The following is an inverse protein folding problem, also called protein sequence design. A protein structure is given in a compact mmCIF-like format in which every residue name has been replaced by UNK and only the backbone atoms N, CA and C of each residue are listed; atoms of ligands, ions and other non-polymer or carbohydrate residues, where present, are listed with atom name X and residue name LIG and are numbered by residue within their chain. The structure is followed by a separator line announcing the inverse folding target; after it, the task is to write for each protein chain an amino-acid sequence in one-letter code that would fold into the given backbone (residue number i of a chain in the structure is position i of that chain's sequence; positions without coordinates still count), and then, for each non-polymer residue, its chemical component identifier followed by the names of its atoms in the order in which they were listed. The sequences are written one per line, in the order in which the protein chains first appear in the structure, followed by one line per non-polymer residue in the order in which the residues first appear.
data_IF_615952982194
#
_entry.id   IF_615952982194
#
_cell.length_a   1.000
_cell.length_b   1.000
_cell.length_c   1.000
_cell.angle_alpha   90.00
_cell.angle_beta   90.00
_cell.angle_gamma   90.00
#
_symmetry.space_group_name_H-M   'P 1'
#
loop_
_entity.id
_entity.type
_entity.pdbx_description
1 polymer ?
#
# COMPACT_ATOMS: atom_id res chain seq x y z
N UNK A 1 18.02 6.56 -25.83
CA UNK A 1 17.78 7.04 -27.15
C UNK A 1 16.25 6.35 -27.37
N UNK A 2 15.50 6.92 -27.90
CA UNK A 2 14.26 6.46 -28.15
C UNK A 2 12.51 6.73 -26.47
N UNK A 3 12.49 7.63 -26.33
CA UNK A 3 11.20 8.12 -25.65
C UNK A 3 10.58 9.19 -25.93
N UNK A 4 10.90 9.98 -27.11
CA UNK A 4 10.29 11.29 -27.54
C UNK A 4 9.27 11.19 -28.66
N UNK A 5 8.50 10.28 -29.44
CA UNK A 5 8.19 10.76 -30.33
C UNK A 5 6.46 10.33 -30.45
N UNK A 6 5.95 10.88 -29.34
CA UNK A 6 3.87 11.06 -29.40
C UNK A 6 3.64 12.06 -28.44
N UNK A 7 4.71 12.94 -28.61
CA UNK A 7 3.73 14.58 -27.59
C UNK A 7 4.75 15.70 -28.89
N UNK A 8 4.52 15.55 -30.23
CA UNK A 8 4.70 16.97 -30.69
C UNK A 8 3.70 17.29 -32.20
N UNK A 9 2.48 17.03 -31.38
CA UNK A 9 1.06 17.57 -32.34
C UNK A 9 0.57 17.80 -31.27
N UNK A 10 0.14 18.74 -31.18
CA UNK A 10 -0.88 19.93 -30.44
C UNK A 10 -0.59 21.07 -29.58
N UNK A 11 0.61 21.27 -29.60
CA UNK A 11 0.86 22.86 -29.12
C UNK A 11 2.04 23.86 -29.57
N UNK A 12 2.00 23.67 -30.87
CA UNK A 12 2.69 25.00 -31.85
C UNK A 12 1.80 25.09 -33.26
N UNK A 13 0.60 25.97 -32.97
CA UNK A 13 0.29 27.50 -34.15
C UNK A 13 -0.27 28.20 -33.70
N UNK A 14 0.08 29.07 -32.88
CA UNK A 14 -1.23 30.30 -32.56
C UNK A 14 0.65 31.26 -32.51
N UNK A 15 0.51 32.41 -33.29
CA UNK A 15 1.16 33.71 -32.99
C UNK A 15 2.51 34.18 -33.74
N UNK A 16 2.57 34.60 -34.79
CA UNK A 16 3.19 35.26 -35.21
C UNK A 16 2.51 36.14 -36.51
N UNK A 17 2.42 37.54 -37.20
CA UNK A 17 3.32 38.98 -35.90
C UNK A 17 2.02 39.68 -36.40
N UNK A 18 2.60 40.65 -36.01
CA UNK A 18 1.70 42.03 -36.09
C UNK A 18 2.49 43.36 -37.26
N UNK A 19 2.03 43.67 -37.81
CA UNK A 19 1.90 45.76 -38.20
C UNK A 19 1.45 46.32 -38.50
N UNK A 20 1.41 47.68 -37.24
CA UNK A 20 1.21 48.87 -37.20
C UNK A 20 1.24 49.49 -38.31
N UNK A 21 0.45 50.69 -38.80
CA UNK A 21 0.48 51.41 -39.75
C UNK A 21 -0.23 52.58 -38.89
N UNK A 22 0.00 53.98 -38.65
CA UNK A 22 -0.12 55.29 -38.14
C UNK A 22 0.61 55.75 -38.24
N UNK A 23 0.45 57.56 -38.46
CA UNK A 23 -0.79 57.84 -39.53
C UNK A 23 -0.52 58.93 -40.39
N UNK A 24 -0.63 59.23 -41.46
CA UNK A 24 -0.84 60.25 -42.00
C UNK A 24 -1.83 61.42 -41.31
N UNK A 25 -1.28 62.69 -40.83
CA UNK A 25 -2.15 63.70 -40.38
C UNK A 25 -3.07 64.45 -41.51
N UNK A 26 -4.09 63.93 -41.33
CA UNK A 26 -5.13 64.79 -41.88
C UNK A 26 -5.44 66.18 -41.24
N UNK A 27 -4.85 67.09 -41.89
CA UNK A 27 -5.24 68.70 -41.57
C UNK A 27 -6.35 69.17 -41.23
N UNK A 28 -6.72 69.70 -40.14
CA UNK A 28 -8.23 70.47 -40.04
C UNK A 28 -8.84 71.32 -41.20
N UNK A 29 -8.18 71.61 -41.93
CA UNK A 29 -8.53 72.27 -43.41
C UNK A 29 -8.80 71.15 -44.38
N UNK A 30 -8.91 70.01 -44.28
CA UNK A 30 -9.32 69.25 -45.46
C UNK A 30 -10.80 68.51 -45.06
N UNK A 31 -10.76 68.92 -43.27
CA UNK A 31 -12.41 68.47 -42.91
C UNK A 31 -13.16 69.36 -43.07
N UNK A 32 -12.16 70.52 -42.96
CA UNK A 32 -13.75 71.78 -43.18
C UNK A 32 -14.31 71.76 -44.73
N UNK A 33 -13.41 71.72 -45.66
CA UNK A 33 -13.64 71.48 -47.29
C UNK A 33 -14.85 70.18 -47.44
N UNK A 34 -14.97 68.98 -46.47
CA UNK A 34 -15.87 68.03 -46.58
C UNK A 34 -17.13 68.19 -46.03
N UNK A 35 -16.90 68.75 -45.19
CA UNK A 35 -18.04 69.82 -44.30
C UNK A 35 -19.42 70.55 -45.09
N UNK A 36 -18.54 71.54 -45.91
CA UNK A 36 -19.10 72.12 -46.31
C UNK A 36 -20.06 71.43 -47.58
N UNK A 37 -19.11 70.38 -47.83
CA UNK A 37 -19.61 69.70 -49.52
C UNK A 37 -20.85 68.89 -49.01
N UNK A 38 -21.24 68.51 -47.75
CA UNK A 38 -22.09 67.72 -46.82
C UNK A 38 -23.43 68.44 -46.40
N UNK A 39 -23.44 69.80 -46.68
CA UNK A 39 -24.76 70.61 -45.76
C UNK A 39 -26.05 70.74 -46.99
N UNK A 40 -25.90 70.18 -47.84
CA UNK A 40 -26.84 69.93 -48.98
C UNK A 40 -27.27 68.81 -49.78
N UNK A 41 -28.44 68.19 -49.19
CA UNK A 41 -29.29 67.12 -49.31
C UNK A 41 -28.81 65.70 -49.21
N UNK A 42 -29.22 65.22 -48.08
CA UNK A 42 -30.31 63.86 -48.05
C UNK A 42 -30.24 62.96 -46.80
N UNK A 43 -31.12 63.32 -46.12
CA UNK A 43 -31.35 62.45 -44.67
C UNK A 43 -31.43 60.74 -45.53
N UNK A 44 -29.97 59.95 -45.07
CA UNK A 44 -30.47 58.58 -45.22
C UNK A 44 -30.49 58.15 -43.73
N UNK A 45 -31.33 57.63 -43.53
CA UNK A 45 -32.53 56.89 -42.30
C UNK A 45 -31.27 55.20 -42.22
N UNK A 46 -30.36 55.06 -41.62
CA UNK A 46 -30.06 53.79 -41.19
C UNK A 46 -31.30 53.09 -40.49
N UNK A 47 -31.42 51.74 -41.72
CA UNK A 47 -32.50 50.85 -41.17
C UNK A 47 -32.28 50.02 -39.84
N UNK A 48 -33.49 50.54 -38.55
CA UNK A 48 -33.18 49.76 -36.97
C UNK A 48 -32.71 48.32 -37.87
N UNK A 49 -32.98 47.84 -38.32
CA UNK A 49 -32.45 46.17 -38.21
C UNK A 49 -31.04 46.02 -38.19
N UNK A 50 -30.42 46.79 -38.99
CA UNK A 50 -28.73 46.46 -39.09
C UNK A 50 -28.31 47.33 -37.82
N UNK A 51 -28.65 48.57 -36.79
CA UNK A 51 -28.33 48.88 -35.78
C UNK A 51 -28.85 47.42 -35.18
N UNK A 52 -29.48 47.37 -34.66
CA UNK A 52 -29.99 46.24 -34.03
C UNK A 52 -29.55 44.70 -33.50
N UNK A 53 -28.92 44.22 -35.38
CA UNK A 53 -28.08 43.17 -35.43
C UNK A 53 -26.29 43.54 -35.24
N UNK A 54 -25.94 44.87 -34.82
CA UNK A 54 -25.01 45.48 -35.04
C UNK A 54 -24.60 45.23 -33.58
N UNK A 55 -25.11 45.75 -32.60
CA UNK A 55 -25.67 45.58 -31.13
C UNK A 55 -25.78 44.23 -30.65
N UNK A 56 -26.81 43.36 -30.90
CA UNK A 56 -26.74 42.19 -30.75
C UNK A 56 -25.72 40.98 -31.12
N UNK A 57 -24.80 41.28 -32.05
CA UNK A 57 -23.64 40.72 -32.58
C UNK A 57 -23.00 41.26 -31.48
N UNK A 58 -22.30 42.68 -31.34
CA UNK A 58 -21.34 42.90 -30.45
C UNK A 58 -21.63 41.99 -28.87
N UNK A 59 -22.68 42.15 -28.65
CA UNK A 59 -23.25 41.91 -26.80
C UNK A 59 -23.12 39.90 -27.14
N UNK A 60 -23.67 39.60 -28.49
CA UNK A 60 -23.54 38.09 -27.97
C UNK A 60 -21.92 37.85 -28.64
N UNK A 61 -21.33 38.75 -29.17
CA UNK A 61 -19.74 38.07 -29.16
C UNK A 61 -18.98 38.01 -27.79
N UNK A 62 -19.56 39.78 -27.21
CA UNK A 62 -18.91 39.64 -26.16
C UNK A 62 -19.01 38.88 -24.95
N UNK A 63 -20.29 38.34 -24.86
CA UNK A 63 -20.60 37.35 -24.05
C UNK A 63 -20.61 36.29 -24.22
N UNK A 64 -20.57 35.53 -24.94
CA UNK A 64 -19.77 34.63 -25.94
C UNK A 64 -18.12 34.49 -25.80
N UNK A 65 -17.96 35.18 -25.80
CA UNK A 65 -16.24 35.52 -25.53
C UNK A 65 -16.13 35.53 -23.68
N UNK A 66 -16.79 36.08 -23.15
CA UNK A 66 -16.66 35.88 -21.85
C UNK A 66 -17.21 34.81 -20.70
N UNK A 67 -17.93 34.13 -21.70
CA UNK A 67 -18.18 32.70 -21.56
C UNK A 67 -17.27 31.91 -21.69
N UNK A 68 -16.67 31.59 -23.29
CA UNK A 68 -16.09 30.88 -23.81
C UNK A 68 -14.50 30.95 -22.80
N UNK A 69 -14.12 32.69 -22.40
CA UNK A 69 -12.97 32.93 -21.58
C UNK A 69 -13.12 32.05 -19.95
N UNK A 70 -14.21 31.88 -19.27
CA UNK A 70 -15.06 31.61 -18.29
C UNK A 70 -14.72 29.75 -18.20
N UNK A 71 -15.40 29.18 -19.58
CA UNK A 71 -15.12 27.99 -19.70
C UNK A 71 -12.99 27.51 -19.80
N UNK A 72 -12.70 28.65 -20.64
CA UNK A 72 -11.36 27.77 -20.84
C UNK A 72 -10.43 27.94 -19.31
N UNK A 73 -11.16 28.94 -18.63
CA UNK A 73 -10.41 29.02 -17.19
C UNK A 73 -10.71 27.95 -16.48
N UNK A 74 -11.86 27.20 -16.58
CA UNK A 74 -12.45 26.04 -16.08
C UNK A 74 -11.72 24.97 -16.16
N UNK A 75 -11.58 24.48 -17.50
CA UNK A 75 -10.60 23.52 -18.42
C UNK A 75 -9.42 23.82 -18.01
N UNK A 76 -9.00 24.50 -17.95
CA UNK A 76 -7.51 25.02 -17.64
C UNK A 76 -7.11 24.80 -16.06
N UNK A 77 -7.91 25.08 -15.18
CA UNK A 77 -8.10 24.60 -13.96
C UNK A 77 -7.92 23.02 -13.81
N UNK A 78 -8.98 22.36 -14.69
CA UNK A 78 -8.93 20.39 -14.42
C UNK A 78 -7.92 20.02 -15.23
N UNK A 79 -7.06 21.00 -16.12
CA UNK A 79 -5.80 20.40 -16.88
C UNK A 79 -4.82 20.45 -15.96
N UNK A 80 -5.03 21.64 -15.01
CA UNK A 80 -4.07 21.80 -13.76
C UNK A 80 -3.72 20.67 -13.15
N UNK A 81 -4.93 20.81 -12.18
CA UNK A 81 -5.56 19.56 -11.65
C UNK A 81 -5.29 18.20 -11.71
N UNK A 82 -5.11 17.76 -12.91
CA UNK A 82 -4.86 16.51 -13.58
C UNK A 82 -3.65 16.44 -13.79
N UNK A 83 -2.69 16.96 -13.81
CA UNK A 83 -1.13 17.56 -14.13
C UNK A 83 -0.33 17.38 -13.13
N UNK A 84 -1.39 18.14 -11.87
CA UNK A 84 -0.48 18.68 -10.73
C UNK A 84 -0.70 17.08 -9.65
N UNK A 85 -1.26 16.44 -9.61
CA UNK A 85 -1.92 14.89 -9.55
C UNK A 85 -0.74 13.84 -9.29
N UNK A 86 -0.04 14.48 -10.42
CA UNK A 86 1.28 13.77 -10.27
C UNK A 86 2.62 13.36 -9.01
N UNK A 87 2.55 14.99 -9.09
CA UNK A 87 3.52 15.69 -8.08
C UNK A 87 2.97 16.08 -6.62
N UNK A 88 3.39 15.42 -5.54
CA UNK A 88 3.37 15.96 -4.25
C UNK A 88 1.90 15.90 -3.17
N UNK A 89 1.87 14.84 -2.57
CA UNK A 89 2.34 14.47 -1.33
C UNK A 89 2.69 16.07 -0.72
N UNK A 90 2.57 16.55 -0.04
CA UNK A 90 2.32 17.44 1.53
C UNK A 90 1.75 18.23 1.48
N UNK A 91 1.09 17.94 3.07
CA UNK A 91 0.44 19.28 4.21
C UNK A 91 -0.29 20.41 3.36
N UNK A 92 -1.46 20.46 3.06
CA UNK A 92 -2.26 21.36 3.37
C UNK A 92 -3.96 21.27 3.21
N UNK A 93 -4.59 21.04 3.49
CA UNK A 93 -6.25 21.01 3.20
C UNK A 93 -6.47 21.87 3.37
N UNK A 94 -6.17 22.72 4.54
CA UNK A 94 -6.72 24.12 4.93
C UNK A 94 -6.45 25.15 3.96
N UNK A 95 -5.46 25.52 3.73
CA UNK A 95 -4.90 26.64 2.63
C UNK A 95 -5.41 26.51 1.40
N UNK A 96 -5.69 25.35 0.89
CA UNK A 96 -6.47 24.98 -0.51
C UNK A 96 -8.25 25.33 -0.76
N UNK A 97 -8.54 25.33 0.78
CA UNK A 97 -9.89 25.76 1.12
C UNK A 97 -10.14 27.52 1.02
N UNK A 98 -9.20 27.54 2.13
CA UNK A 98 -9.14 29.66 1.69
C UNK A 98 -8.74 30.04 0.51
N UNK A 99 -7.63 29.68 -0.27
CA UNK A 99 -7.43 30.12 -1.41
C UNK A 99 -8.37 29.83 -2.88
N UNK A 100 -9.32 28.73 -2.68
CA UNK A 100 -10.36 28.57 -3.29
C UNK A 100 -11.64 29.70 -3.08
N UNK A 101 -11.85 29.90 -1.97
CA UNK A 101 -12.67 31.27 -1.00
C UNK A 101 -12.13 32.80 -1.32
N UNK A 102 -10.86 32.76 -1.52
CA UNK A 102 -10.11 33.65 -2.03
C UNK A 102 -10.10 34.07 -3.69
N UNK A 103 -10.18 33.37 -4.30
CA UNK A 103 -10.65 33.77 -5.78
C UNK A 103 -11.89 33.47 -5.85
N UNK A 104 -12.99 33.04 -5.00
CA UNK A 104 -14.23 33.12 -5.53
C UNK A 104 -14.83 34.37 -5.03
N UNK A 105 -14.36 34.86 -4.08
CA UNK A 105 -14.62 36.64 -3.41
C UNK A 105 -13.93 37.87 -4.60
N UNK A 106 -12.83 37.13 -4.97
CA UNK A 106 -12.46 38.31 -5.92
C UNK A 106 -13.00 37.70 -7.07
N UNK A 107 -13.80 37.03 -7.92
CA UNK A 107 -14.18 36.99 -8.91
C UNK A 107 -16.10 37.57 -8.65
N UNK A 108 -16.55 37.78 -7.40
CA UNK A 108 -17.73 38.41 -7.11
C UNK A 108 -17.31 39.60 -6.60
N UNK A 109 -16.10 40.08 -6.34
CA UNK A 109 -15.65 41.78 -6.69
C UNK A 109 -15.91 42.30 -7.66
N UNK A 110 -15.02 42.24 -8.50
CA UNK A 110 -14.76 42.03 -9.88
C UNK A 110 -16.34 42.08 -10.71
N UNK A 111 -17.06 41.16 -10.81
CA UNK A 111 -18.40 41.28 -10.57
C UNK A 111 -19.16 42.61 -10.78
N UNK A 112 -19.31 42.48 -9.16
CA UNK A 112 -20.17 43.98 -8.61
C UNK A 112 -19.59 45.00 -9.16
N UNK A 113 -18.16 45.13 -9.23
CA UNK A 113 -17.80 46.52 -9.72
C UNK A 113 -18.32 46.61 -11.56
N UNK A 114 -17.96 45.55 -12.65
CA UNK A 114 -18.30 45.82 -13.49
C UNK A 114 -19.87 46.45 -13.73
N UNK A 115 -20.91 45.12 -12.33
CA UNK A 115 -22.33 45.57 -13.25
C UNK A 115 -23.16 47.44 -13.01
N UNK A 116 -22.30 47.85 -11.90
CA UNK A 116 -22.28 49.06 -11.20
C UNK A 116 -21.83 50.01 -12.01
N UNK A 117 -20.98 50.01 -13.23
CA UNK A 117 -20.81 50.83 -13.75
C UNK A 117 -21.41 50.83 -15.66
N UNK A 118 -21.97 49.00 -15.49
CA UNK A 118 -23.26 48.90 -16.52
C UNK A 118 -24.83 49.96 -16.28
N UNK A 119 -25.01 49.69 -15.17
CA UNK A 119 -26.27 50.61 -14.63
C UNK A 119 -26.30 52.19 -14.54
N UNK A 120 -25.00 52.31 -14.49
CA UNK A 120 -24.74 54.21 -14.91
C UNK A 120 -24.98 54.60 -16.41
N UNK A 121 -24.40 53.92 -16.87
CA UNK A 121 -24.95 54.64 -18.49
C UNK A 121 -26.14 54.02 -18.76
N UNK A 122 -27.37 53.04 -17.95
CA UNK A 122 -28.42 52.92 -18.95
C UNK A 122 -29.76 53.81 -18.50
N UNK A 123 -29.08 54.43 -17.18
CA UNK A 123 -29.79 55.50 -16.96
C UNK A 123 -30.71 56.98 -17.85
N UNK A 124 -30.07 57.26 -18.84
CA UNK A 124 -30.59 58.11 -19.96
C UNK A 124 -31.18 57.85 -20.49
N UNK A 125 -31.76 56.54 -20.48
CA UNK A 125 -32.84 56.38 -21.92
C UNK A 125 -34.64 55.89 -20.87
N UNK A 126 -35.54 56.07 -21.74
CA UNK A 126 -36.78 55.34 -20.86
C UNK A 126 -36.90 54.07 -21.26
N UNK A 127 -36.26 53.48 -20.73
CA UNK A 127 -36.47 51.74 -20.20
C UNK A 127 -37.52 50.75 -19.04
N UNK A 128 -38.50 50.88 -18.95
CA UNK A 128 -39.09 49.98 -17.87
C UNK A 128 -39.90 48.76 -18.14
N UNK A 129 -40.02 48.66 -19.97
CA UNK A 129 -40.78 47.31 -20.40
C UNK A 129 -39.72 46.77 -20.32
N UNK A 130 -38.68 47.24 -21.38
CA UNK A 130 -37.45 46.52 -21.78
C UNK A 130 -36.65 45.88 -20.71
N UNK A 131 -36.19 46.76 -19.61
CA UNK A 131 -35.71 45.65 -17.88
C UNK A 131 -36.66 44.63 -17.88
N UNK A 132 -37.91 44.75 -17.95
CA UNK A 132 -38.22 43.02 -17.40
C UNK A 132 -38.30 42.08 -18.23
N UNK A 133 -37.94 42.18 -19.18
CA UNK A 133 -37.90 41.30 -19.89
C UNK A 133 -36.12 40.74 -19.92
N UNK A 134 -35.28 41.83 -19.27
CA UNK A 134 -33.81 41.49 -19.17
C UNK A 134 -33.55 41.01 -18.39
N UNK A 135 -34.47 41.06 -16.94
CA UNK A 135 -34.07 40.79 -15.60
C UNK A 135 -34.91 39.42 -15.86
N UNK A 136 -35.80 38.73 -16.99
CA UNK A 136 -36.60 37.44 -16.70
C UNK A 136 -35.48 36.58 -17.65
N UNK A 137 -34.97 37.56 -18.70
CA UNK A 137 -33.81 36.69 -18.96
C UNK A 137 -32.84 36.34 -18.14
N UNK A 138 -32.09 37.39 -17.45
CA UNK A 138 -30.98 36.94 -16.65
C UNK A 138 -31.34 36.42 -15.87
N UNK A 139 -32.85 36.50 -15.15
CA UNK A 139 -33.11 35.04 -13.87
C UNK A 139 -32.74 34.10 -14.57
N UNK A 140 -33.52 33.31 -15.92
CA UNK A 140 -33.40 32.48 -16.04
C UNK A 140 -31.99 31.80 -16.85
N UNK A 141 -31.40 32.39 -17.04
CA UNK A 141 -29.42 32.30 -17.50
C UNK A 141 -28.50 31.73 -15.91
N UNK A 142 -29.24 32.47 -15.11
CA UNK A 142 -28.58 32.46 -13.61
C UNK A 142 -29.07 31.23 -13.08
N UNK A 143 -30.24 31.00 -13.17
CA UNK A 143 -30.67 29.57 -13.23
C UNK A 143 -30.19 28.19 -13.45
N UNK A 144 -30.64 28.94 -15.28
CA UNK A 144 -29.91 27.72 -15.80
C UNK A 144 -27.99 27.32 -15.63
N UNK A 145 -27.27 28.25 -15.46
CA UNK A 145 -25.80 28.33 -14.78
C UNK A 145 -25.90 27.67 -13.54
N UNK A 146 -26.67 28.04 -12.40
CA UNK A 146 -27.15 27.31 -11.20
C UNK A 146 -27.45 25.90 -11.63
N UNK A 147 -28.02 25.72 -12.53
CA UNK A 147 -28.45 24.41 -12.39
C UNK A 147 -27.12 23.76 -13.06
N UNK A 148 -26.60 23.90 -13.66
CA UNK A 148 -25.04 23.49 -14.76
C UNK A 148 -24.51 23.18 -14.02
N UNK A 149 -23.90 24.15 -13.08
CA UNK A 149 -22.78 24.20 -11.57
C UNK A 149 -23.34 23.12 -10.76
N UNK A 150 -24.49 23.37 -10.09
CA UNK A 150 -24.88 21.81 -9.49
C UNK A 150 -24.66 20.65 -9.92
N UNK A 151 -25.21 20.36 -11.51
CA UNK A 151 -25.16 19.10 -12.14
C UNK A 151 -23.64 18.52 -12.36
N UNK A 152 -22.63 20.16 -12.38
CA UNK A 152 -21.38 19.68 -12.63
C UNK A 152 -20.81 19.01 -10.88
N UNK A 153 -20.99 20.32 -10.09
CA UNK A 153 -20.40 19.65 -8.85
C UNK A 153 -20.70 18.28 -8.00
N UNK A 154 -21.88 17.63 -8.37
CA UNK A 154 -22.50 16.29 -8.77
C UNK A 154 -21.63 15.27 -8.93
N UNK A 155 -21.67 15.14 -10.09
CA UNK A 155 -20.61 14.58 -11.44
C UNK A 155 -19.04 14.69 -10.52
N UNK A 156 -18.18 15.66 -9.97
CA UNK A 156 -16.94 16.03 -9.45
C UNK A 156 -16.99 15.14 -8.45
N UNK A 157 -17.85 15.22 -7.34
CA UNK A 157 -18.11 14.25 -6.32
C UNK A 157 -18.36 13.02 -6.67
N UNK A 158 -19.23 12.47 -7.64
CA UNK A 158 -19.24 10.82 -7.94
C UNK A 158 -17.99 10.47 -8.38
N UNK A 159 -17.02 11.28 -8.96
CA UNK A 159 -16.07 11.04 -9.84
C UNK A 159 -15.16 11.22 -9.08
N UNK A 160 -15.25 12.12 -8.07
CA UNK A 160 -13.64 11.96 -6.94
C UNK A 160 -14.25 10.76 -6.13
N UNK A 161 -15.32 10.16 -5.68
CA UNK A 161 -15.51 8.69 -5.17
C UNK A 161 -15.26 7.69 -6.02
N UNK A 162 -15.20 8.14 -6.76
CA UNK A 162 -15.06 6.80 -7.83
C UNK A 162 -13.01 6.22 -7.89
N UNK A 163 -12.46 7.69 -7.86
CA UNK A 163 -10.90 7.58 -8.07
C UNK A 163 -10.29 7.59 -6.51
N UNK A 164 -11.23 7.41 -5.58
CA UNK A 164 -10.74 7.44 -4.05
C UNK A 164 -11.25 5.70 -4.15
N UNK A 165 -12.06 5.05 -4.69
CA UNK A 165 -11.94 3.61 -4.12
C UNK A 165 -11.32 3.01 -5.21
N UNK A 166 -11.15 3.20 -6.45
CA UNK A 166 -10.09 2.90 -7.52
C UNK A 166 -8.73 2.86 -6.69
N UNK A 167 -8.54 4.16 -6.26
CA UNK A 167 -6.54 3.94 -5.30
C UNK A 167 -6.80 3.07 -4.58
N UNK A 168 -7.77 2.78 -3.32
CA UNK A 168 -7.70 1.99 -2.40
C UNK A 168 -7.69 0.36 -2.91
N UNK A 169 -8.25 0.03 -4.18
CA UNK A 169 -8.35 -1.66 -4.78
C UNK A 169 -6.93 -1.41 -5.37
N UNK A 170 -6.41 -0.75 -5.72
CA UNK A 170 -5.30 -0.68 -6.45
C UNK A 170 -4.03 -0.64 -4.96
N UNK A 171 -4.02 -0.18 -4.74
CA UNK A 171 -3.32 -0.33 -3.00
C UNK A 171 -3.41 -1.49 -2.35
N UNK A 172 -4.64 -2.24 -2.05
CA UNK A 172 -4.56 -3.61 -1.85
C UNK A 172 -4.25 -4.58 -2.88
N UNK A 173 -4.53 -4.29 -4.04
CA UNK A 173 -3.83 -5.45 -4.88
C UNK A 173 -2.25 -5.40 -5.16
N UNK A 174 -1.71 -4.47 -4.82
CA UNK A 174 -0.30 -3.94 -4.40
C UNK A 174 0.16 -5.02 -3.12
N UNK A 175 -0.51 -4.57 -2.10
CA UNK A 175 -0.41 -4.98 -0.99
C UNK A 175 -0.29 -6.94 -1.37
N UNK A 176 -1.31 -7.29 -1.83
CA UNK A 176 -1.47 -9.07 -1.95
C UNK A 176 -0.41 -9.47 -3.02
N UNK A 177 -0.27 -8.34 -4.25
CA UNK A 177 0.91 -9.19 -4.80
C UNK A 177 2.43 -9.14 -4.38
N UNK A 178 2.50 -8.08 -3.42
CA UNK A 178 3.96 -8.26 -2.60
C UNK A 178 3.50 -9.33 -1.90
N UNK A 179 3.01 -9.37 -0.58
CA UNK A 179 2.66 -10.56 0.05
C UNK A 179 2.55 -12.08 -0.94
N UNK A 180 2.02 -12.06 -1.85
CA UNK A 180 2.10 -13.41 -2.59
C UNK A 180 3.77 -13.71 -2.93
N UNK A 181 4.52 -12.33 -3.40
CA UNK A 181 5.58 -12.65 -4.09
C UNK A 181 6.12 -13.55 -2.75
N UNK A 182 6.74 -12.66 -1.52
CA UNK A 182 7.36 -13.24 -0.83
C UNK A 182 6.79 -14.64 -0.20
N UNK A 183 5.64 -15.16 -0.12
CA UNK A 183 5.09 -16.07 0.35
C UNK A 183 5.36 -17.19 -0.67
N UNK A 184 5.16 -16.90 -1.54
CA UNK A 184 6.16 -17.81 -3.07
C UNK A 184 7.38 -18.18 -2.85
N UNK A 185 7.95 -16.84 -2.56
CA UNK A 185 9.91 -17.44 -2.67
C UNK A 185 10.37 -18.32 -1.23
N UNK A 186 9.53 -18.25 -0.26
CA UNK A 186 9.74 -18.89 1.26
C UNK A 186 9.58 -20.47 0.53
N UNK A 187 8.19 -20.72 0.13
CA UNK A 187 7.12 -21.86 -0.18
C UNK A 187 8.53 -23.06 -1.19
N UNK A 188 8.63 -22.18 -2.34
CA UNK A 188 10.11 -22.68 -2.93
C UNK A 188 11.27 -22.52 -3.03
N UNK A 189 11.25 -22.61 -2.07
CA UNK A 189 12.78 -21.99 -1.54
C UNK A 189 13.76 -21.20 -2.08
N UNK A 190 13.31 -20.23 -2.98
CA UNK A 190 13.91 -19.38 -4.21
C UNK A 190 14.02 -18.27 -3.47
N UNK A 191 14.05 -17.90 -2.34
CA UNK A 191 14.00 -15.97 -1.61
C UNK A 191 15.12 -15.45 -1.81
N UNK A 192 15.71 -13.91 -1.97
CA UNK A 192 16.34 -13.91 -2.61
C UNK A 192 16.67 -12.67 -1.62
N UNK A 193 17.39 -11.89 -1.34
CA UNK A 193 17.92 -10.74 -0.90
C UNK A 193 16.42 -9.37 -0.91
N UNK A 194 16.33 -9.55 -2.49
CA UNK A 194 15.12 -8.50 -2.71
C UNK A 194 14.33 -8.55 -2.15
N UNK A 195 13.44 -9.76 -2.32
CA UNK A 195 12.59 -10.78 -1.57
C UNK A 195 12.12 -10.23 -0.01
N UNK A 196 13.12 -10.22 1.01
CA UNK A 196 13.23 -9.75 2.14
C UNK A 196 13.06 -8.67 1.79
N UNK A 197 13.77 -7.57 1.74
CA UNK A 197 13.69 -6.18 1.32
C UNK A 197 12.15 -5.60 1.13
N UNK A 198 11.49 -6.53 0.06
CA UNK A 198 10.32 -6.14 -0.26
C UNK A 198 9.43 -6.39 1.22
N UNK A 199 9.43 -7.35 1.65
CA UNK A 199 9.09 -8.27 2.69
C UNK A 199 8.85 -7.03 4.56
N UNK A 200 10.14 -6.82 4.24
CA UNK A 200 10.43 -5.37 5.11
C UNK A 200 9.32 -4.50 4.68
N UNK A 201 9.48 -3.62 3.82
CA UNK A 201 9.18 -2.47 3.05
C UNK A 201 7.58 -2.70 3.76
N UNK A 202 6.98 -4.02 3.13
CA UNK A 202 5.45 -4.46 2.59
C UNK A 202 5.37 -4.24 4.07
N UNK A 203 6.22 -5.15 5.43
CA UNK A 203 5.80 -4.91 6.96
C UNK A 203 5.94 -3.29 7.27
N UNK A 204 6.67 -2.88 7.09
CA UNK A 204 6.69 -1.20 7.33
C UNK A 204 5.41 -0.04 7.02
N UNK A 205 5.33 -0.69 5.71
CA UNK A 205 4.29 0.00 5.08
C UNK A 205 2.49 -0.20 5.60
N UNK A 206 2.47 -1.86 6.35
CA UNK A 206 1.28 -1.98 6.68
C UNK A 206 1.59 -1.45 8.12
N UNK A 207 2.56 -1.59 8.74
CA UNK A 207 2.29 -0.60 10.30
C UNK A 207 2.27 0.53 10.41
N UNK A 208 2.52 1.72 9.07
CA UNK A 208 1.97 2.84 9.38
C UNK A 208 1.00 2.95 8.42
N UNK A 209 0.12 2.26 8.00
CA UNK A 209 -1.15 2.56 7.14
C UNK A 209 -2.34 1.72 7.90
N UNK A 210 -2.46 0.56 8.25
CA UNK A 210 -3.20 -0.43 8.80
C UNK A 210 -2.30 -1.20 9.79
N UNK A 211 -2.17 -0.89 11.21
CA UNK A 211 -1.47 -1.51 12.16
C UNK A 211 -2.18 -2.73 12.53
N UNK A 212 -3.68 -3.04 12.31
CA UNK A 212 -4.15 -4.34 12.61
C UNK A 212 -4.56 -4.94 11.53
N UNK A 213 -3.48 -4.56 10.42
CA UNK A 213 -4.06 -5.78 8.78
C UNK A 213 -3.72 -7.26 9.19
N UNK A 214 -4.90 -8.30 8.99
CA UNK A 214 -4.44 -9.54 9.39
C UNK A 214 -3.31 -10.28 8.59
N UNK A 215 -2.51 -9.32 7.64
CA UNK A 215 -1.45 -9.53 7.06
C UNK A 215 0.03 -9.72 7.72
N UNK A 216 -0.34 -9.16 8.99
CA UNK A 216 1.28 -8.70 9.80
C UNK A 216 1.59 -10.03 10.26
N UNK A 217 0.67 -10.76 10.80
CA UNK A 217 1.15 -11.40 11.59
C UNK A 217 1.76 -12.90 10.16
N UNK A 218 1.00 -13.22 9.22
CA UNK A 218 1.38 -14.16 8.09
C UNK A 218 3.04 -13.28 7.52
N UNK A 219 2.86 -12.47 7.22
CA UNK A 219 4.37 -11.74 6.98
C UNK A 219 5.50 -11.57 7.73
N UNK A 220 5.38 -11.95 9.10
CA UNK A 220 6.10 -11.84 10.32
C UNK A 220 6.75 -13.62 10.20
N UNK A 221 5.85 -14.14 10.38
CA UNK A 221 5.90 -15.93 9.57
C UNK A 221 7.20 -16.21 8.48
N UNK A 222 6.65 -15.40 7.50
CA UNK A 222 7.40 -15.80 5.93
C UNK A 222 9.16 -14.92 6.16
N UNK A 223 8.85 -13.42 7.25
CA UNK A 223 9.84 -13.05 7.49
C UNK A 223 11.00 -13.74 7.96
N UNK A 224 10.47 -14.30 9.15
CA UNK A 224 11.34 -15.10 10.08
C UNK A 224 12.15 -16.21 9.82
N UNK A 225 10.97 -17.15 8.68
CA UNK A 225 11.98 -18.40 8.27
C UNK A 225 12.84 -17.49 7.39
N UNK A 226 13.34 -16.63 6.59
CA UNK A 226 14.33 -15.63 5.61
C UNK A 226 14.99 -15.56 6.80
N UNK A 227 15.21 -14.70 7.26
CA UNK A 227 15.80 -14.61 8.49
C UNK A 227 16.54 -15.49 8.63
N UNK A 228 16.15 -16.84 9.78
CA UNK A 228 16.20 -17.97 9.87
C UNK A 228 17.54 -18.36 8.91
N UNK A 229 16.99 -18.73 7.96
CA UNK A 229 18.42 -19.41 6.80
C UNK A 229 19.10 -18.48 6.59
N UNK A 230 19.01 -17.09 6.49
CA UNK A 230 20.19 -16.19 6.49
C UNK A 230 21.07 -15.90 7.57
N UNK A 231 20.84 -17.05 8.43
CA UNK A 231 21.37 -16.78 9.81
C UNK A 231 21.50 -15.22 10.27
N UNK A 232 20.73 -14.53 10.15
CA UNK A 232 20.35 -13.11 10.82
C UNK A 232 19.69 -13.34 12.15
N UNK A 233 19.97 -14.02 13.22
CA UNK A 233 19.69 -14.74 14.05
C UNK A 233 19.05 -13.25 15.35
N UNK A 234 20.22 -12.05 14.77
CA UNK A 234 19.17 -10.93 15.75
C UNK A 234 18.70 -10.11 15.24
N UNK A 235 17.74 -10.28 14.15
CA UNK A 235 16.70 -9.49 13.22
C UNK A 235 15.20 -10.15 13.44
N UNK A 236 16.03 -11.66 13.58
CA UNK A 236 14.96 -12.53 13.61
C UNK A 236 14.37 -12.66 15.38
N UNK A 237 14.71 -12.24 16.17
CA UNK A 237 14.72 -12.65 17.44
C UNK A 237 14.22 -10.86 17.44
N UNK A 238 14.66 -9.64 17.03
CA UNK A 238 13.60 -8.21 17.40
C UNK A 238 12.78 -8.51 16.31
N UNK A 239 12.43 -8.96 15.15
CA UNK A 239 11.03 -9.35 15.15
C UNK A 239 9.97 -9.90 15.68
N UNK A 240 10.50 -10.91 16.54
CA UNK A 240 9.23 -11.77 17.31
C UNK A 240 9.71 -11.28 18.41
N UNK A 241 10.07 -10.56 18.98
CA UNK A 241 9.60 -9.91 20.83
C UNK A 241 9.12 -8.53 19.88
N UNK A 242 8.91 -7.94 18.77
CA UNK A 242 8.42 -6.88 18.30
C UNK A 242 6.81 -7.41 18.52
N UNK A 243 6.68 -8.75 17.72
CA UNK A 243 5.17 -9.06 17.26
C UNK A 243 4.60 -10.42 18.45
N UNK A 244 5.35 -10.93 19.39
CA UNK A 244 5.28 -12.01 20.09
C UNK A 244 3.26 -12.17 20.86
N UNK A 245 2.90 -10.60 21.13
CA UNK A 245 1.30 -10.51 21.49
C UNK A 245 0.64 -10.90 20.07
N UNK A 246 1.01 -10.94 18.47
CA UNK A 246 0.28 -11.10 17.94
C UNK A 246 0.26 -12.29 17.64
N UNK A 247 -0.63 -13.00 16.36
CA UNK A 247 -1.36 -14.56 16.16
C UNK A 247 -0.45 -15.06 15.19
N UNK A 248 1.52 -14.99 15.72
CA UNK A 248 2.35 -15.81 15.02
C UNK A 248 1.80 -17.13 14.68
N UNK A 249 2.69 -18.08 14.07
CA UNK A 249 2.75 -19.41 13.97
C UNK A 249 3.57 -20.26 14.81
N UNK A 250 3.33 -21.66 15.50
CA UNK A 250 3.87 -22.41 15.87
C UNK A 250 5.50 -22.10 15.08
N UNK A 251 5.54 -22.26 13.65
CA UNK A 251 7.24 -22.55 13.42
C UNK A 251 7.94 -21.07 13.25
N UNK A 252 7.24 -20.11 13.57
CA UNK A 252 7.88 -19.13 13.94
C UNK A 252 8.72 -18.83 15.12
N UNK A 253 8.39 -19.50 16.23
CA UNK A 253 8.58 -19.87 17.72
C UNK A 253 9.85 -20.83 17.32
N UNK A 254 9.77 -21.96 16.76
CA UNK A 254 10.81 -22.83 16.47
C UNK A 254 11.87 -22.44 15.33
N UNK A 255 11.83 -21.58 14.57
CA UNK A 255 12.87 -20.69 14.02
C UNK A 255 13.69 -20.00 15.26
N UNK A 256 12.99 -19.14 15.70
CA UNK A 256 13.66 -18.75 17.23
C UNK A 256 14.06 -19.55 17.74
N UNK A 257 13.24 -20.80 18.70
CA UNK A 257 13.91 -21.53 19.51
C UNK A 257 15.43 -22.42 18.94
N UNK A 258 15.33 -22.61 17.42
CA UNK A 258 16.58 -22.72 16.96
C UNK A 258 17.89 -22.20 17.11
N UNK A 259 17.59 -20.81 17.04
CA UNK A 259 18.53 -19.94 17.26
C UNK A 259 19.27 -20.17 18.40
N UNK A 260 18.47 -20.38 19.08
CA UNK A 260 18.46 -19.95 21.17
C UNK A 260 19.35 -21.53 21.35
N UNK A 261 19.15 -22.89 20.84
CA UNK A 261 19.38 -23.77 21.04
C UNK A 261 21.13 -23.58 20.28
N UNK A 262 21.12 -23.39 18.87
CA UNK A 262 22.85 -23.18 18.58
C UNK A 262 23.60 -22.15 19.47
N UNK A 263 23.17 -21.21 19.87
CA UNK A 263 23.83 -20.96 21.06
C UNK A 263 24.22 -21.12 22.26
N UNK A 264 22.74 -22.00 22.88
CA UNK A 264 23.32 -23.14 24.05
C UNK A 264 24.05 -24.02 23.62
N UNK A 265 23.96 -24.86 22.55
CA UNK A 265 24.34 -26.12 21.94
C UNK A 265 26.26 -25.63 22.30
N UNK A 266 26.42 -23.93 21.59
CA UNK A 266 28.24 -23.98 21.71
C UNK A 266 28.68 -23.30 23.02
N UNK A 267 28.26 -23.06 23.36
CA UNK A 267 28.72 -21.58 24.65
C UNK A 267 27.82 -22.01 25.67
N UNK A 268 26.92 -23.02 26.20
CA UNK A 268 26.48 -23.81 27.68
C UNK A 268 26.06 -22.37 27.96
N UNK A 269 25.18 -21.67 27.74
CA UNK A 269 24.42 -20.32 28.00
C UNK A 269 23.16 -20.73 28.74
N UNK A 270 23.01 -20.37 29.85
CA UNK A 270 21.98 -20.56 30.88
C UNK A 270 20.78 -19.79 30.69
N UNK A 271 20.74 -18.92 30.08
CA UNK A 271 19.54 -17.96 29.28
C UNK A 271 19.14 -18.21 27.87
N UNK A 272 20.51 -18.44 26.92
CA UNK A 272 20.39 -19.40 25.87
C UNK A 272 19.09 -20.80 25.96
N UNK A 273 19.65 -21.51 26.59
CA UNK A 273 18.71 -22.67 27.14
C UNK A 273 16.68 -22.04 27.52
N UNK A 274 16.84 -21.33 28.48
CA UNK A 274 15.74 -20.81 28.99
C UNK A 274 14.79 -20.26 28.01
N UNK A 275 15.26 -19.44 26.94
CA UNK A 275 14.60 -18.64 26.40
C UNK A 275 14.18 -19.72 25.18
N UNK A 276 15.39 -20.90 24.89
CA UNK A 276 14.85 -21.57 23.68
C UNK A 276 13.48 -22.63 24.52
N UNK A 277 13.45 -22.78 25.70
CA UNK A 277 12.41 -23.60 26.15
C UNK A 277 11.41 -22.72 25.97
N UNK A 278 11.01 -21.10 26.24
CA UNK A 278 9.85 -20.33 26.42
C UNK A 278 9.32 -20.11 25.09
N UNK A 279 10.26 -20.46 23.95
CA UNK A 279 10.07 -20.55 22.13
C UNK A 279 9.18 -21.62 21.61
N UNK A 280 9.86 -22.97 22.92
CA UNK A 280 9.18 -24.35 22.31
C UNK A 280 7.84 -23.96 22.61
N UNK A 281 7.92 -23.61 24.38
CA UNK A 281 6.36 -23.79 24.92
C UNK A 281 5.61 -23.00 24.18
N UNK A 282 6.23 -21.81 23.87
CA UNK A 282 4.66 -21.04 22.97
C UNK A 282 4.39 -21.66 21.77
N UNK A 283 5.60 -22.50 21.16
CA UNK A 283 5.17 -23.32 20.01
C UNK A 283 3.99 -24.18 20.50
N UNK A 284 4.18 -24.91 21.67
CA UNK A 284 3.07 -25.68 21.94
C UNK A 284 1.75 -25.38 22.23
N UNK A 285 1.87 -24.57 22.52
CA UNK A 285 0.22 -23.67 23.54
C UNK A 285 -0.44 -23.24 21.76
N UNK A 286 0.48 -22.74 20.77
CA UNK A 286 -0.18 -23.17 19.80
C UNK A 286 -0.57 -24.19 19.04
N UNK A 287 0.14 -25.23 18.52
CA UNK A 287 -0.18 -26.40 18.25
C UNK A 287 0.47 -27.38 19.12
N UNK A 288 -0.60 -27.89 19.78
CA UNK A 288 -1.02 -29.07 20.53
C UNK A 288 -0.17 -29.93 20.18
N UNK A 289 0.75 -30.69 21.03
CA UNK A 289 1.53 -31.76 20.87
C UNK A 289 2.40 -31.66 19.03
N UNK A 290 2.85 -31.07 19.03
CA UNK A 290 3.62 -30.60 18.11
C UNK A 290 4.68 -31.40 17.90
N UNK A 291 5.50 -32.47 17.29
CA UNK A 291 6.40 -33.44 17.27
C UNK A 291 7.57 -32.35 17.06
N UNK A 292 7.68 -31.54 16.02
CA UNK A 292 9.14 -30.49 16.25
C UNK A 292 9.38 -30.00 17.29
N UNK A 293 8.48 -29.28 18.35
CA UNK A 293 9.17 -28.62 18.91
C UNK A 293 9.36 -29.60 20.28
N UNK A 294 8.60 -31.11 20.65
CA UNK A 294 9.03 -31.89 21.10
C UNK A 294 10.29 -32.40 20.81
N UNK A 295 10.71 -32.97 19.99
CA UNK A 295 11.74 -33.17 19.75
C UNK A 295 13.14 -32.27 19.79
N UNK A 296 12.88 -30.78 19.79
CA UNK A 296 14.01 -29.83 20.14
C UNK A 296 13.85 -29.70 21.95
N UNK A 297 13.07 -30.22 22.52
CA UNK A 297 12.82 -30.00 24.01
C UNK A 297 13.79 -31.51 24.58
N UNK A 298 13.74 -32.85 23.29
CA UNK A 298 15.03 -33.95 23.87
C UNK A 298 15.80 -33.73 23.57
N UNK A 299 16.52 -33.14 22.72
CA UNK A 299 17.36 -32.16 22.03
C UNK A 299 18.13 -31.70 23.52
N UNK A 300 17.43 -30.49 23.66
CA UNK A 300 17.84 -29.51 24.53
C UNK A 300 18.25 -30.65 26.36
N UNK A 301 17.43 -31.10 26.59
CA UNK A 301 18.09 -32.12 27.51
C UNK A 301 18.74 -32.79 27.64
N UNK A 302 19.06 -34.20 26.36
CA UNK A 302 20.14 -34.82 26.19
C UNK A 302 21.56 -33.71 26.47
N UNK A 303 21.64 -32.48 26.01
CA UNK A 303 22.44 -31.50 26.39
C UNK A 303 22.97 -31.60 27.53
N UNK A 304 22.14 -31.08 28.18
CA UNK A 304 22.09 -31.00 29.90
C UNK A 304 22.78 -32.10 30.23
N UNK A 305 21.94 -33.51 29.79
CA UNK A 305 22.96 -35.24 30.70
C UNK A 305 24.28 -35.45 30.25
N UNK A 306 24.61 -35.02 28.68
CA UNK A 306 25.61 -35.08 28.22
C UNK A 306 26.60 -34.50 28.43
N UNK A 307 26.28 -33.38 28.39
CA UNK A 307 27.61 -32.12 28.69
C UNK A 307 27.97 -32.08 30.68
N UNK A 308 27.30 -32.39 31.42
CA UNK A 308 27.22 -31.92 32.81
C UNK A 308 27.68 -33.46 33.61
N UNK A 309 28.68 -33.03 34.73
CA UNK A 309 29.03 -34.26 35.51
C UNK A 309 28.43 -34.52 36.49
N UNK A 310 27.46 -33.26 36.93
CA UNK A 310 26.73 -33.40 38.51
C UNK A 310 25.36 -34.37 38.29
N UNK A 311 25.72 -35.25 38.98
CA UNK A 311 24.30 -36.54 38.94
C UNK A 311 23.02 -35.90 39.02
N UNK A 312 22.74 -34.45 39.53
CA UNK A 312 21.74 -33.65 40.18
C UNK A 312 21.07 -32.69 38.29
N UNK A 313 21.88 -32.69 37.77
CA UNK A 313 21.63 -31.84 36.53
C UNK A 313 21.21 -33.11 35.54
N UNK A 314 22.06 -34.46 35.92
CA UNK A 314 21.75 -35.59 34.75
C UNK A 314 20.57 -36.41 35.05
N UNK A 315 20.10 -36.04 36.63
CA UNK A 315 18.73 -36.50 37.20
C UNK A 315 17.57 -35.96 36.29
N UNK A 316 17.94 -34.25 36.45
CA UNK A 316 16.53 -33.41 36.21
C UNK A 316 16.62 -33.65 34.49
N UNK A 317 17.70 -33.85 33.84
CA UNK A 317 17.48 -33.87 32.18
C UNK A 317 16.66 -35.29 31.96
N UNK A 318 16.97 -35.81 33.00
CA UNK A 318 16.42 -37.67 32.32
C UNK A 318 14.75 -37.62 32.70
N UNK A 319 14.20 -36.78 34.12
CA UNK A 319 13.15 -36.36 34.02
C UNK A 319 12.49 -35.66 33.65
N UNK A 320 13.09 -34.71 32.49
CA UNK A 320 12.60 -33.96 31.94
C UNK A 320 12.44 -34.50 30.07
N UNK A 321 12.90 -35.36 30.14
CA UNK A 321 12.71 -35.88 28.74
C UNK A 321 11.81 -37.27 28.66
N UNK A 322 11.79 -37.96 30.09
CA UNK A 322 10.83 -38.87 30.11
C UNK A 322 9.48 -38.03 30.28
N UNK A 323 9.24 -36.86 30.87
CA UNK A 323 8.11 -36.33 30.74
C UNK A 323 7.52 -35.95 29.00
N UNK A 324 8.47 -35.98 28.12
CA UNK A 324 8.24 -35.36 27.10
C UNK A 324 7.94 -36.24 26.20
N UNK A 325 8.66 -37.43 26.44
CA UNK A 325 8.06 -39.35 25.99
C UNK A 325 7.47 -39.37 26.20
N UNK A 326 6.72 -38.91 27.36
CA UNK A 326 5.33 -39.74 27.95
C UNK A 326 3.84 -38.96 27.22
N UNK A 327 4.45 -37.94 27.20
CA UNK A 327 3.79 -37.02 26.07
C UNK A 327 3.29 -37.32 24.99
N UNK A 328 4.19 -37.42 24.26
CA UNK A 328 4.48 -37.79 22.83
C UNK A 328 3.56 -39.40 22.91
N UNK A 329 4.10 -40.25 23.65
CA UNK A 329 2.91 -41.70 23.46
C UNK A 329 2.25 -41.52 23.76
N UNK A 330 1.74 -41.10 25.02
CA UNK A 330 0.04 -40.95 25.44
C UNK A 330 -0.73 -39.70 24.12
N UNK A 331 -0.12 -39.17 23.27
CA UNK A 331 -1.37 -38.49 22.22
C UNK A 331 -2.26 -39.52 21.71
N UNK A 332 -3.50 -39.31 21.28
CA UNK A 332 -3.97 -40.13 20.52
C UNK A 332 -3.63 -40.60 18.99
N UNK A 333 -3.06 -39.17 18.92
CA UNK A 333 -2.53 -39.26 16.95
C UNK A 333 -0.98 -39.69 17.29
N UNK A 334 -0.78 -40.44 16.12
CA UNK A 334 0.39 -40.62 15.31
C UNK A 334 1.21 -39.51 15.30
N UNK A 335 0.76 -38.33 14.56
CA UNK A 335 1.25 -37.61 14.50
C UNK A 335 2.71 -36.43 14.75
N UNK A 336 2.76 -36.71 16.57
CA UNK A 336 3.77 -35.83 17.33
C UNK A 336 4.80 -37.16 16.98
N UNK A 337 4.31 -38.33 17.52
CA UNK A 337 5.79 -39.41 16.85
C UNK A 337 6.14 -39.20 15.71
N UNK A 338 5.36 -39.20 14.45
CA UNK A 338 6.43 -38.83 13.48
C UNK A 338 6.84 -37.33 13.19
N UNK A 339 6.27 -36.51 13.89
CA UNK A 339 7.20 -35.63 13.15
C UNK A 339 8.25 -35.12 14.59
N UNK A 340 8.27 -35.94 15.49
CA UNK A 340 9.57 -35.56 16.38
C UNK A 340 10.65 -36.73 15.84
N UNK A 341 10.02 -38.05 15.27
CA UNK A 341 11.09 -39.12 14.33
C UNK A 341 11.47 -38.19 13.41
N UNK A 342 10.83 -37.49 12.76
CA UNK A 342 11.37 -36.68 11.49
C UNK A 342 12.77 -35.87 11.77
N UNK A 343 12.39 -34.73 13.02
CA UNK A 343 12.98 -33.79 13.85
C UNK A 343 14.62 -34.67 13.99
N UNK A 344 14.15 -35.64 15.01
CA UNK A 344 15.38 -36.51 14.95
C UNK A 344 16.34 -36.77 13.58
N UNK A 345 15.53 -37.63 12.95
CA UNK A 345 16.60 -38.20 11.98
C UNK A 345 16.84 -36.87 10.89
N UNK A 346 16.62 -35.88 10.89
CA UNK A 346 17.53 -34.54 10.03
C UNK A 346 18.60 -34.32 11.28
N UNK A 347 18.51 -34.12 12.45
CA UNK A 347 19.92 -33.74 13.44
C UNK A 347 20.76 -34.97 13.77
N UNK A 348 20.19 -36.37 13.56
CA UNK A 348 21.56 -37.44 13.30
C UNK A 348 22.51 -37.00 12.69
N UNK A 349 22.23 -36.63 10.91
CA UNK A 349 22.98 -36.29 10.35
C UNK A 349 24.15 -35.72 10.39
N UNK A 350 23.67 -34.23 11.16
CA UNK A 350 24.98 -33.73 11.94
C UNK A 350 25.32 -33.81 13.23
N UNK A 351 26.87 -34.21 12.97
CA UNK A 351 27.63 -34.79 13.75
C UNK A 351 27.66 -34.48 15.55
N UNK A 352 27.30 -33.24 15.30
CA UNK A 352 27.31 -32.43 16.82
C UNK A 352 26.42 -32.96 17.82
N UNK A 353 25.16 -33.54 16.96
CA UNK A 353 23.87 -33.81 17.62
C UNK A 353 23.69 -35.09 17.84
N UNK A 354 24.67 -36.63 16.72
CA UNK A 354 24.67 -37.71 17.01
C UNK A 354 24.84 -38.18 18.43
N UNK A 355 25.66 -37.40 19.11
CA UNK A 355 26.12 -37.94 20.44
C UNK A 355 24.51 -38.08 21.36
N UNK A 356 23.86 -36.74 21.28
CA UNK A 356 22.44 -36.28 21.74
C UNK A 356 21.35 -37.25 21.96
N UNK A 357 21.55 -37.42 20.02
CA UNK A 357 20.39 -38.27 19.91
C UNK A 357 20.96 -40.08 20.17
N UNK A 358 22.10 -40.06 19.98
CA UNK A 358 22.54 -42.12 20.71
C UNK A 358 22.36 -42.20 22.63
N UNK A 359 22.33 -40.97 23.20
CA UNK A 359 22.44 -40.64 24.20
C UNK A 359 21.25 -41.24 24.88
N UNK A 360 20.24 -40.14 24.10
CA UNK A 360 18.98 -40.14 24.15
C UNK A 360 18.11 -41.84 23.87
N UNK A 361 18.81 -42.58 22.55
CA UNK A 361 17.98 -43.98 22.33
C UNK A 361 18.41 -44.87 23.62
N UNK A 362 19.61 -44.96 23.91
CA UNK A 362 20.32 -45.72 24.90
C UNK A 362 19.56 -45.36 26.82
N UNK A 363 18.86 -44.54 26.79
CA UNK A 363 18.40 -43.70 28.12
C UNK A 363 16.96 -44.60 28.02
N UNK A 364 16.40 -44.18 26.83
CA UNK A 364 14.85 -44.48 26.23
C UNK A 364 14.43 -45.58 25.26
N UNK A 365 15.29 -46.42 25.24
CA UNK A 365 15.62 -47.21 23.88
C UNK A 365 13.96 -47.72 23.56
N UNK A 366 12.89 -48.63 24.62
CA UNK A 366 11.99 -48.98 24.30
C UNK A 366 10.59 -47.62 23.93
N UNK A 367 11.19 -46.97 24.44
CA UNK A 367 10.13 -45.74 24.32
C UNK A 367 9.99 -44.90 23.09
N UNK A 368 11.54 -44.93 22.13
CA UNK A 368 12.52 -44.89 21.15
C UNK A 368 11.67 -45.45 20.26
N UNK A 369 12.17 -46.69 20.13
CA UNK A 369 11.63 -47.67 18.85
C UNK A 369 10.13 -47.49 19.35
N UNK A 370 9.26 -47.33 20.09
CA UNK A 370 7.54 -47.87 20.23
C UNK A 370 7.44 -46.21 19.44
N UNK A 371 7.93 -45.06 19.81
CA UNK A 371 7.75 -43.97 18.91
C UNK A 371 7.82 -44.07 17.21
N UNK A 372 9.32 -44.44 17.01
CA UNK A 372 9.52 -45.19 15.76
C UNK A 372 8.26 -46.00 14.97
N UNK A 373 7.75 -47.09 15.49
CA UNK A 373 6.76 -47.57 15.49
C UNK A 373 5.19 -46.91 14.91
N UNK A 374 4.90 -45.81 15.75
CA UNK A 374 4.00 -44.71 15.27
C UNK A 374 4.21 -43.99 14.44
N UNK A 375 5.70 -43.51 14.05
CA UNK A 375 6.05 -42.95 13.29
C UNK A 375 5.83 -43.06 11.62
N UNK A 376 6.04 -44.70 11.81
CA UNK A 376 6.26 -45.73 10.58
C UNK A 376 4.53 -45.55 10.09
N UNK A 377 3.83 -46.21 11.24
CA UNK A 377 2.56 -46.69 10.83
C UNK A 377 1.85 -44.98 10.28
N UNK A 378 2.11 -43.52 10.72
CA UNK A 378 1.60 -42.40 10.33
C UNK A 378 2.63 -42.45 8.93
N UNK A 379 3.36 -42.69 8.62
CA UNK A 379 4.15 -42.18 7.23
C UNK A 379 3.45 -42.96 6.03
N UNK A 380 3.73 -44.34 6.47
CA UNK A 380 3.40 -45.59 5.37
C UNK A 380 1.95 -45.28 4.89
N UNK A 381 0.40 -44.73 5.74
CA UNK A 381 -0.67 -44.42 5.62
C UNK A 381 -0.73 -43.39 4.63
N UNK A 382 0.20 -42.78 4.49
CA UNK A 382 0.90 -41.60 3.19
C UNK A 382 1.19 -41.98 1.89
N UNK A 383 1.48 -43.39 1.87
CA UNK A 383 2.16 -43.79 0.44
C UNK A 383 3.51 -43.83 0.69
N UNK A 384 4.47 -43.62 1.91
CA UNK A 384 6.51 -43.51 2.07
C UNK A 384 6.90 -44.56 2.24
N UNK A 385 8.13 -44.52 2.37
CA UNK A 385 8.28 -45.72 2.82
C UNK A 385 9.10 -45.74 4.23
N UNK A 386 8.21 -44.83 5.24
CA UNK A 386 8.75 -44.82 6.51
C UNK A 386 10.09 -44.38 7.21
N UNK A 387 10.82 -44.52 7.98
CA UNK A 387 11.82 -44.26 8.58
C UNK A 387 12.53 -45.68 9.71
N UNK A 388 13.42 -45.92 9.55
CA UNK A 388 14.55 -46.73 9.64
C UNK A 388 14.95 -46.33 11.49
N UNK A 389 15.74 -47.64 11.76
CA UNK A 389 16.78 -47.30 13.41
C UNK A 389 17.76 -46.51 13.38
N UNK A 390 18.15 -45.96 11.91
CA UNK A 390 18.78 -45.00 11.84
C UNK A 390 18.59 -43.59 11.90
N UNK A 391 17.25 -43.91 11.92
CA UNK A 391 16.42 -42.25 12.31
C UNK A 391 16.52 -42.03 13.75
N UNK A 392 17.17 -42.66 14.68
CA UNK A 392 17.04 -42.92 16.20
C UNK A 392 18.08 -43.08 16.74
N UNK A 393 18.94 -43.45 16.13
CA UNK A 393 20.59 -44.26 16.50
C UNK A 393 21.86 -44.08 15.35
N UNK A 394 22.65 -43.88 15.37
CA UNK A 394 23.49 -44.16 14.87
C UNK A 394 24.53 -45.96 14.62
N UNK A 395 23.96 -46.01 15.76
CA UNK A 395 24.06 -47.56 15.79
C UNK A 395 23.57 -48.67 14.87
N UNK A 396 22.27 -48.48 14.44
CA UNK A 396 21.31 -48.90 12.82
C UNK A 396 22.16 -48.82 11.85
N UNK A 397 23.09 -48.40 11.11
CA UNK A 397 23.60 -47.62 10.12
C UNK A 397 24.53 -49.06 10.10
N UNK A 398 24.68 -50.40 10.96
CA UNK A 398 25.48 -51.49 10.36
C UNK A 398 24.48 -52.86 10.42
N UNK A 399 23.42 -52.76 10.28
CA UNK A 399 22.67 -53.56 9.83
C UNK A 399 21.65 -53.46 8.24
#
# INVERSE_FOLDING_TARGET
MKKHVFIAILCMSLIFISEAQTPESVSDKKVAEALEKLTESQYVRIPKKDFDAIIENQITVLVNKKINTLIALVVAAIGLFSGLSLFQNMKSKSSLKEEMLSRISGIKNELGAELQGFIEKITEANIEPRFKNYEKFVELEVRNVKSESQTLLVQIQEEFKRVVEERKRTKEYIIDSEFQLVQNAVNTKTYSKDDLVIGERLLKDLETTNPENPKIPALVDLLSYVYYDNRSYKELTQLIEKYKDSNLSSNTYINAALTAIYDYHNYATPDKKIKALDYLDRSLEITQAYGEALGLKLEIFMMDYTRNEKKEVKKEAVTNAEAVIESILNSASDIPSYETINRLSRDITIESYQNLIDSLYNLFKTEMEQMLDRANRYDLQRGRSGFTLAAITTKGKDT
#
